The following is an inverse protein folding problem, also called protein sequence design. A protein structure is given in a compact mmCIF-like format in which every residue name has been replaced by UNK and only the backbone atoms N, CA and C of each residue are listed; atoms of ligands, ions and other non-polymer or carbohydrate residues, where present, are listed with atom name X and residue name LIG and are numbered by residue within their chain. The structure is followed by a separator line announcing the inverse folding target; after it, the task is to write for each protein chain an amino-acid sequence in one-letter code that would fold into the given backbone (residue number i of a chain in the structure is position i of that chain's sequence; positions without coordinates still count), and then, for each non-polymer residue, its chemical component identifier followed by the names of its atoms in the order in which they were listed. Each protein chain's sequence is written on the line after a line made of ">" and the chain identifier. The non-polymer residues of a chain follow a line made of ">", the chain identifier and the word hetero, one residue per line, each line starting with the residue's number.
data_IF_396327932633
#
_entry.id   IF_396327932633
#
_cell.length_a   1.000
_cell.length_b   1.000
_cell.length_c   1.000
_cell.angle_alpha   90.00
_cell.angle_beta   90.00
_cell.angle_gamma   90.00
#
_symmetry.space_group_name_H-M   'P 1'
#
loop_
_entity.id
_entity.type
_entity.pdbx_description
1 polymer ?
#
# COMPACT_ATOMS: atom_id res chain seq x y z
N UNK A 1 16.43 6.70 -1.53
CA UNK A 1 15.29 5.88 -2.00
C UNK A 1 14.08 5.94 -1.33
N UNK A 2 12.98 6.65 -2.01
CA UNK A 2 11.78 6.22 -0.79
C UNK A 2 10.86 5.31 -1.19
N UNK A 3 10.44 4.75 0.44
CA UNK A 3 10.16 3.15 0.30
C UNK A 3 8.50 3.61 1.02
N UNK A 4 7.62 2.87 0.11
CA UNK A 4 6.02 2.91 0.35
C UNK A 4 5.51 1.69 1.18
N UNK A 5 4.43 2.31 1.86
CA UNK A 5 4.08 0.87 2.72
C UNK A 5 2.63 0.65 3.04
N UNK A 6 2.22 0.20 3.38
CA UNK A 6 0.15 -0.22 3.00
C UNK A 6 -0.15 -0.59 4.60
N UNK A 7 -0.79 -0.52 5.14
CA UNK A 7 -1.25 -0.98 6.24
C UNK A 7 -2.59 -1.03 6.67
N UNK A 8 -3.92 -1.69 7.22
CA UNK A 8 -4.56 -2.01 7.81
C UNK A 8 -4.81 -0.81 9.34
N UNK A 9 -5.43 -0.19 9.24
CA UNK A 9 -5.76 0.99 10.64
C UNK A 9 -7.31 0.07 10.88
N UNK A 10 -7.17 -0.19 12.28
CA UNK A 10 -8.72 -0.15 12.96
C UNK A 10 -9.08 1.45 13.57
N UNK A 11 -10.16 1.64 13.30
CA UNK A 11 -10.38 2.66 14.11
C UNK A 11 -10.90 2.68 15.42
N UNK A 12 -10.82 3.65 16.43
CA UNK A 12 -11.47 3.19 17.73
C UNK A 12 -13.19 2.63 17.64
N UNK A 13 -13.72 2.89 16.54
CA UNK A 13 -15.43 2.60 16.05
C UNK A 13 -15.18 1.33 15.68
N UNK A 14 -14.24 0.67 15.29
CA UNK A 14 -14.22 -1.16 15.11
C UNK A 14 -14.08 -1.05 13.58
N UNK A 15 -14.04 -0.19 12.92
CA UNK A 15 -14.12 0.25 11.09
C UNK A 15 -12.41 -0.08 10.74
N UNK A 16 -12.40 -0.47 10.00
CA UNK A 16 -11.19 -0.96 9.22
C UNK A 16 -10.89 -0.11 7.65
N UNK A 17 -9.83 0.58 7.93
CA UNK A 17 -9.55 1.29 7.10
C UNK A 17 -7.93 1.10 6.10
N UNK A 18 -7.95 0.87 4.71
CA UNK A 18 -6.69 1.01 4.28
C UNK A 18 -5.76 2.53 4.19
N UNK A 19 -4.69 2.36 4.89
CA UNK A 19 -3.58 3.09 4.74
C UNK A 19 -2.27 3.40 4.08
N UNK A 20 -2.08 4.42 3.26
CA UNK A 20 -0.96 4.10 2.54
C UNK A 20 0.72 5.26 3.59
N UNK A 21 1.32 4.76 3.78
CA UNK A 21 2.38 5.38 4.39
C UNK A 21 3.65 5.39 3.45
N UNK A 22 4.31 6.72 3.36
CA UNK A 22 5.63 7.34 2.57
C UNK A 22 6.76 8.09 3.76
N UNK A 23 7.96 7.05 4.02
CA UNK A 23 9.04 8.08 4.30
C UNK A 23 9.74 8.09 3.24
N UNK A 24 10.81 9.34 3.60
CA UNK A 24 12.07 9.56 2.82
C UNK A 24 13.17 9.13 3.56
N UNK A 25 13.69 8.32 3.21
CA UNK A 25 14.53 7.86 4.08
C UNK A 25 16.17 9.01 3.64
N UNK A 26 16.97 9.35 4.77
CA UNK A 26 17.80 10.35 4.83
C UNK A 26 19.15 8.81 4.28
N UNK A 27 19.33 9.16 3.14
CA UNK A 27 20.67 7.94 2.50
C UNK A 27 21.56 7.29 3.47
N UNK A 28 21.89 7.65 4.63
CA UNK A 28 22.51 7.00 6.13
C UNK A 28 22.07 6.20 6.71
N UNK A 29 21.52 5.68 6.84
CA UNK A 29 20.73 4.97 8.01
C UNK A 29 19.42 3.95 7.80
N UNK A 30 20.16 2.86 6.64
CA UNK A 30 19.06 1.76 6.93
C UNK A 30 18.85 1.26 7.66
N UNK A 31 19.96 0.59 8.40
CA UNK A 31 19.53 -0.65 9.33
C UNK A 31 18.70 0.29 10.44
N UNK A 32 19.01 0.97 11.04
CA UNK A 32 18.51 2.23 12.01
C UNK A 32 16.91 1.83 11.47
N UNK A 33 16.83 2.56 9.97
CA UNK A 33 15.92 2.47 9.82
C UNK A 33 14.68 1.27 9.66
N UNK A 34 15.49 0.14 8.97
CA UNK A 34 14.82 -1.29 9.78
C UNK A 34 14.21 -1.66 11.21
N UNK A 35 15.16 -1.33 12.05
CA UNK A 35 14.62 -1.00 13.44
C UNK A 35 13.99 -0.50 13.63
N UNK A 36 13.75 0.68 13.41
CA UNK A 36 12.37 2.12 13.31
C UNK A 36 11.27 1.19 12.91
N UNK A 37 11.24 0.58 11.94
CA UNK A 37 10.21 0.02 10.95
C UNK A 37 9.53 -1.08 12.20
N UNK A 38 10.91 -2.21 12.58
CA UNK A 38 10.48 -3.22 13.75
C UNK A 38 9.77 -3.06 14.69
N UNK A 39 9.95 -1.58 15.35
CA UNK A 39 9.74 -1.56 16.46
C UNK A 39 8.25 -0.53 16.44
N UNK A 40 8.07 -0.23 15.57
CA UNK A 40 6.50 0.70 15.03
C UNK A 40 5.65 -0.24 14.87
N UNK A 41 6.24 -1.66 13.63
CA UNK A 41 5.14 -2.79 13.94
C UNK A 41 5.13 -3.44 15.11
N UNK A 42 6.46 -3.58 16.02
CA UNK A 42 5.84 -3.82 17.40
C UNK A 42 5.40 -3.04 18.13
N UNK A 43 4.80 -2.21 18.29
CA UNK A 43 4.07 -1.19 19.21
C UNK A 43 2.76 -1.31 18.28
N UNK A 44 2.38 -1.13 16.60
CA UNK A 44 1.12 -1.78 16.46
C UNK A 44 0.77 -3.59 16.69
N UNK A 45 1.47 -4.14 16.77
CA UNK A 45 1.03 -5.59 17.28
C UNK A 45 0.43 -5.52 18.79
N UNK A 46 1.51 -4.60 19.50
CA UNK A 46 0.73 -4.79 21.24
C UNK A 46 -0.53 -3.98 21.72
N UNK A 47 -1.57 -3.51 20.51
CA UNK A 47 -2.67 -2.91 20.35
C UNK A 47 -2.41 -1.28 21.05
N UNK A 48 -1.23 -0.70 21.40
CA UNK A 48 -1.44 0.97 21.56
C UNK A 48 -0.98 1.71 20.75
N UNK A 49 -1.79 1.87 19.52
CA UNK A 49 -2.13 2.70 18.69
C UNK A 49 -2.83 4.10 19.08
N UNK A 50 -2.48 5.21 19.51
CA UNK A 50 -2.75 6.49 19.88
C UNK A 50 -3.09 7.22 18.76
N UNK A 51 -4.01 7.25 17.68
CA UNK A 51 -4.21 7.80 16.63
C UNK A 51 -3.64 9.13 16.53
N UNK A 52 -3.39 10.38 17.73
CA UNK A 52 -3.35 11.36 18.02
C UNK A 52 -1.47 11.56 17.42
N UNK A 53 -0.87 10.95 17.51
CA UNK A 53 0.91 10.85 17.25
C UNK A 53 0.98 10.31 16.13
N UNK A 54 0.17 10.25 14.75
CA UNK A 54 0.98 9.62 13.85
C UNK A 54 0.73 10.55 12.60
N UNK A 55 1.80 11.48 12.25
CA UNK A 55 2.00 12.31 11.45
C UNK A 55 1.67 11.92 9.73
N UNK A 56 1.72 10.66 9.53
CA UNK A 56 2.10 10.53 7.84
C UNK A 56 1.24 9.27 7.50
N UNK A 57 0.27 9.09 7.49
CA UNK A 57 -0.71 8.37 7.19
C UNK A 57 -1.87 8.92 6.46
N UNK A 58 -1.98 8.55 5.03
CA UNK A 58 -3.05 9.20 3.98
C UNK A 58 -3.79 8.18 3.86
N UNK A 59 -5.33 8.64 3.12
CA UNK A 59 -5.95 7.76 2.49
C UNK A 59 -5.28 7.01 0.92
N UNK A 60 -5.93 6.36 0.38
CA UNK A 60 -5.53 6.00 -1.04
C UNK A 60 -5.58 7.04 -1.91
N UNK A 61 -6.80 7.84 -1.38
CA UNK A 61 -7.28 9.17 -2.99
C UNK A 61 -5.62 10.11 -2.18
N UNK A 62 -5.47 10.49 -1.27
CA UNK A 62 -4.24 11.42 -1.29
C UNK A 62 -3.49 10.93 -1.47
N UNK A 63 -2.98 9.17 -1.72
CA UNK A 63 -1.69 8.96 -1.95
C UNK A 63 -1.84 8.73 -3.32
N UNK A 64 -2.56 8.90 -4.11
CA UNK A 64 -2.63 9.08 -5.70
C UNK A 64 -2.55 9.79 -6.08
N UNK A 65 -3.06 11.23 -5.21
CA UNK A 65 -2.92 12.93 -5.61
C UNK A 65 -1.63 13.14 -5.29
N UNK A 66 -0.87 12.37 -4.00
CA UNK A 66 0.31 13.04 -3.86
C UNK A 66 1.31 12.40 -4.86
N UNK A 67 1.01 11.14 -5.10
CA UNK A 67 2.17 10.79 -6.21
C UNK A 67 1.54 10.72 -7.63
N UNK A 68 0.96 12.09 -7.94
CA UNK A 68 0.67 12.40 -9.33
C UNK A 68 0.05 11.49 -10.17
N UNK A 69 -1.14 9.99 -9.61
CA UNK A 69 -1.23 9.12 -10.55
C UNK A 69 -2.43 9.34 -11.14
N UNK A 70 -2.01 8.83 -12.63
CA UNK A 70 -3.35 8.91 -13.55
C UNK A 70 -3.86 7.75 -13.58
N UNK A 71 -5.06 7.78 -13.60
CA UNK A 71 -5.94 6.52 -13.29
C UNK A 71 -6.16 5.85 -14.55
N UNK A 72 -5.42 4.54 -15.19
CA UNK A 72 -5.34 4.26 -16.44
C UNK A 72 -6.48 2.95 -16.73
N UNK A 73 -7.30 2.43 -15.68
CA UNK A 73 -8.64 1.29 -16.11
C UNK A 73 -9.15 0.85 -15.13
N UNK A 74 -10.38 0.56 -14.70
CA UNK A 74 -11.48 0.07 -13.78
C UNK A 74 -12.19 -0.74 -14.42
N UNK A 75 -11.50 -1.93 -14.51
CA UNK A 75 -12.12 -3.15 -14.96
C UNK A 75 -12.02 -4.63 -14.54
N UNK A 76 -13.31 -4.89 -14.51
CA UNK A 76 -13.52 -6.38 -14.39
C UNK A 76 -12.67 -7.34 -15.04
N UNK A 77 -11.98 -8.09 -14.21
CA UNK A 77 -11.44 -9.16 -15.21
C UNK A 77 -11.75 -10.48 -14.80
N UNK A 78 -12.24 -11.47 -15.41
CA UNK A 78 -12.86 -12.30 -14.58
C UNK A 78 -13.83 -12.12 -13.46
N UNK A 79 -13.50 -12.74 -12.63
CA UNK A 79 -14.03 -12.44 -11.06
C UNK A 79 -13.58 -11.39 -10.18
N UNK A 80 -12.51 -10.61 -10.58
CA UNK A 80 -11.93 -9.49 -9.69
C UNK A 80 -12.38 -8.34 -10.16
N UNK A 81 -12.15 -6.94 -9.62
CA UNK A 81 -12.67 -5.79 -9.56
C UNK A 81 -11.05 -5.02 -9.69
N UNK A 82 -10.43 -4.88 -10.98
CA UNK A 82 -8.81 -4.51 -10.86
C UNK A 82 -8.57 -2.92 -11.30
N UNK A 83 -7.84 -2.01 -10.76
CA UNK A 83 -7.79 -0.59 -10.83
C UNK A 83 -6.63 -0.66 -10.72
N UNK A 84 -6.15 0.64 -12.25
CA UNK A 84 -4.82 0.99 -12.35
C UNK A 84 -4.25 2.12 -12.64
N UNK A 85 -3.44 2.18 -11.62
CA UNK A 85 -3.21 3.93 -11.44
C UNK A 85 -1.54 3.71 -11.65
N UNK A 86 -0.91 4.98 -12.41
CA UNK A 86 0.37 4.78 -12.41
C UNK A 86 0.94 6.35 -12.82
N UNK A 87 2.00 6.54 -12.46
CA UNK A 87 3.00 7.69 -13.22
C UNK A 87 4.26 7.03 -13.69
N UNK A 88 4.92 8.09 -13.70
CA UNK A 88 6.47 7.80 -14.83
C UNK A 88 7.14 7.17 -13.70
N UNK A 89 7.11 6.86 -12.33
CA UNK A 89 7.74 6.16 -11.53
C UNK A 89 7.58 4.58 -11.21
N UNK A 90 5.94 4.60 -11.22
CA UNK A 90 5.10 3.48 -10.43
C UNK A 90 4.20 3.60 -11.49
N UNK A 91 3.68 1.99 -11.35
CA UNK A 91 2.27 1.73 -11.50
C UNK A 91 1.58 0.78 -9.71
N UNK A 92 0.45 1.26 -9.45
CA UNK A 92 -0.20 0.67 -8.81
C UNK A 92 -1.53 -0.30 -9.05
N UNK A 93 -1.32 -1.47 -8.86
CA UNK A 93 -2.61 -2.46 -9.04
C UNK A 93 -3.72 -2.22 -7.78
N UNK A 94 -4.96 -2.40 -7.88
CA UNK A 94 -6.03 -2.44 -6.45
C UNK A 94 -6.63 -3.57 -6.87
N UNK A 95 -6.62 -4.61 -6.68
CA UNK A 95 -7.51 -6.01 -6.98
C UNK A 95 -8.38 -6.31 -5.89
N UNK A 96 -9.55 -6.32 -6.32
CA UNK A 96 -10.35 -6.63 -4.51
C UNK A 96 -11.34 -7.68 -5.56
N UNK A 97 -11.71 -8.98 -4.93
CA UNK A 97 -12.47 -10.44 -5.16
C UNK A 97 -13.16 -10.69 -3.63
N UNK A 98 -14.17 -11.19 -3.96
CA UNK A 98 -15.30 -11.71 -2.30
C UNK A 98 -14.37 -13.11 -2.26
N UNK A 99 -13.44 -14.17 -2.93
CA UNK A 99 -12.72 -14.85 -2.67
C UNK A 99 -11.29 -14.43 -2.78
N UNK A 100 -10.53 -15.55 -2.32
CA UNK A 100 -9.32 -15.15 -2.20
C UNK A 100 -8.11 -14.72 -4.15
N UNK A 101 -7.74 -13.53 -3.51
CA UNK A 101 -6.69 -13.18 -5.13
C UNK A 101 -5.77 -14.17 -5.05
N UNK A 102 -5.49 -14.96 -5.90
CA UNK A 102 -4.63 -15.90 -6.83
C UNK A 102 -3.87 -15.30 -7.87
N UNK A 103 -3.38 -14.02 -7.93
CA UNK A 103 -2.79 -12.89 -9.06
C UNK A 103 -1.59 -12.95 -8.79
N UNK A 104 -0.41 -13.26 -9.68
CA UNK A 104 0.52 -12.95 -9.40
C UNK A 104 1.85 -12.76 -10.44
N UNK A 105 2.33 -11.27 -10.25
CA UNK A 105 2.82 -10.81 -10.76
C UNK A 105 4.56 -10.79 -11.56
N UNK A 106 4.39 -12.14 -12.66
CA UNK A 106 6.01 -11.91 -13.06
C UNK A 106 6.99 -11.07 -13.63
N UNK A 107 8.54 -10.96 -13.95
CA UNK A 107 9.08 -10.59 -14.44
C UNK A 107 8.70 -9.11 -14.59
N UNK A 108 8.08 -8.71 -13.34
CA UNK A 108 8.16 -7.34 -12.53
C UNK A 108 9.24 -6.85 -11.08
N UNK A 109 9.57 -5.85 -10.92
CA UNK A 109 10.19 -5.27 -9.87
C UNK A 109 8.89 -4.73 -9.17
N UNK A 110 8.54 -5.74 -8.50
CA UNK A 110 7.39 -5.67 -7.53
C UNK A 110 8.25 -5.24 -6.14
N UNK A 111 7.55 -3.55 -6.13
CA UNK A 111 8.11 -3.03 -4.73
C UNK A 111 7.43 -2.99 -3.46
N UNK A 112 6.47 -3.17 -3.84
CA UNK A 112 4.75 -3.99 -2.60
C UNK A 112 4.08 -4.77 -3.35
N UNK A 113 3.47 -5.73 -2.17
CA UNK A 113 2.50 -6.72 -2.75
C UNK A 113 2.23 -7.38 -1.19
N UNK A 114 1.01 -6.91 -1.21
CA UNK A 114 -0.01 -6.73 0.21
C UNK A 114 -1.37 -7.16 0.13
N UNK A 115 -1.53 -8.12 0.81
CA UNK A 115 -3.25 -7.89 0.60
C UNK A 115 -4.35 -8.07 2.15
N UNK A 116 -5.40 -7.84 2.05
CA UNK A 116 -6.38 -7.26 3.32
C UNK A 116 -7.19 -8.22 3.13
N UNK A 117 -7.93 -8.31 4.10
CA UNK A 117 -9.42 -8.74 4.15
C UNK A 117 -10.19 -7.77 4.84
N UNK A 118 -10.54 -7.41 4.40
CA UNK A 118 -12.01 -6.36 4.78
C UNK A 118 -13.50 -5.83 4.26
N UNK A 119 -14.51 -5.99 4.90
CA UNK A 119 -15.68 -6.17 5.26
C UNK A 119 -16.31 -7.06 4.14
N UNK A 120 -15.79 -8.48 4.27
CA UNK A 120 -16.22 -9.79 3.32
C UNK A 120 -15.50 -9.68 1.86
N UNK A 121 -14.12 -9.12 1.98
CA UNK A 121 -13.64 -9.26 0.69
C UNK A 121 -12.04 -8.59 0.98
N UNK A 122 -11.42 -9.76 0.10
CA UNK A 122 -9.82 -9.88 -0.21
C UNK A 122 -10.07 -8.23 -1.06
N UNK A 123 -8.38 -7.64 -0.46
CA UNK A 123 -8.52 -6.82 -1.44
C UNK A 123 -6.83 -6.73 -1.75
N UNK A 124 -5.77 -6.88 -2.29
CA UNK A 124 -4.77 -6.83 -2.92
C UNK A 124 -4.49 -5.75 -3.65
N UNK A 125 -2.99 -5.32 -3.08
CA UNK A 125 -2.36 -4.18 -3.77
C UNK A 125 -0.94 -4.29 -3.83
N UNK A 126 -0.48 -4.30 -5.40
CA UNK A 126 0.94 -4.87 -5.94
C UNK A 126 0.93 -3.43 -6.49
N UNK A 127 2.08 -3.18 -6.20
CA UNK A 127 3.36 -1.85 -6.32
C UNK A 127 4.35 -2.06 -7.31
N UNK A 128 4.42 -1.82 -8.66
CA UNK A 128 5.75 -2.11 -9.51
C UNK A 128 6.28 -1.05 -10.06
N UNK A 129 7.79 -0.91 -10.17
CA UNK A 129 8.51 0.21 -10.43
C UNK A 129 7.87 -0.34 -11.90
N UNK A 130 8.27 1.05 -12.27
CA UNK A 130 8.07 1.44 -13.98
C UNK A 130 9.46 1.45 -14.21
N UNK A 131 9.86 0.05 -15.16
CA UNK A 131 11.50 -0.03 -15.60
C UNK A 131 10.82 0.50 -17.39
N UNK A 132 10.13 0.99 -17.68
CA UNK A 132 9.68 1.67 -19.27
C UNK A 132 10.40 3.11 -19.01
N UNK A 133 11.66 3.04 -19.33
CA UNK A 133 12.38 4.37 -19.29
C UNK A 133 11.23 4.95 -20.47
N UNK A 134 11.04 5.79 -20.32
CA UNK A 134 10.19 6.95 -21.36
C UNK A 134 11.09 8.51 -20.83
#
# INVERSE_FOLDING_TARGET
>A
MKIYDIRLLRTTTGKEHICFFYKTLPKKRINETIDIFKRNVGLIVNNQINDVKIKEYISEEVFIKIMKMEKVSDNKIGKYNMKLYRNNEIWMYRIENISDINVDFKDCDILLDRSFFINNKNIKYVIIKNNMGV
#
